data_IF_295576314062
#
_entry.id   IF_295576314062
#
_cell.length_a   1.000
_cell.length_b   1.000
_cell.length_c   1.000
_cell.angle_alpha   90.00
_cell.angle_beta   90.00
_cell.angle_gamma   90.00
#
_symmetry.space_group_name_H-M   'P 1'
#
loop_
_entity.id
_entity.type
_entity.pdbx_description
1 polymer ?
#
# COMPACT_ATOMS: atom_id res chain seq x y z
N UNK A 1 -29.03 -5.83 -41.30
CA UNK A 1 -28.04 -6.21 -40.06
C UNK A 1 -27.22 -6.97 -39.61
N UNK A 2 -26.41 -7.08 -40.80
CA UNK A 2 -24.70 -7.28 -40.91
C UNK A 2 -23.57 -6.45 -40.24
N UNK A 3 -24.26 -5.44 -41.05
CA UNK A 3 -22.65 -4.16 -41.28
C UNK A 3 -23.10 -3.50 -39.51
N UNK A 4 -23.79 -3.09 -38.52
CA UNK A 4 -23.93 -2.91 -37.77
C UNK A 4 -23.42 -3.96 -36.23
N UNK A 5 -23.96 -4.86 -36.89
CA UNK A 5 -23.46 -6.40 -35.69
C UNK A 5 -21.66 -6.37 -35.92
N UNK A 6 -21.16 -5.92 -37.02
CA UNK A 6 -19.65 -6.06 -37.49
C UNK A 6 -19.13 -5.01 -36.57
N UNK A 7 -19.49 -3.31 -36.86
CA UNK A 7 -19.37 -2.29 -35.86
C UNK A 7 -19.23 -2.21 -34.61
N UNK A 8 -20.47 -3.03 -34.02
CA UNK A 8 -20.05 -2.99 -32.30
C UNK A 8 -19.72 -4.25 -31.94
N UNK A 9 -18.87 -5.11 -32.81
CA UNK A 9 -18.00 -6.06 -31.86
C UNK A 9 -16.88 -4.88 -31.91
N UNK A 10 -16.26 -4.19 -33.09
CA UNK A 10 -15.13 -3.59 -33.53
C UNK A 10 -14.72 -2.57 -32.40
N UNK A 11 -15.80 -1.85 -31.67
CA UNK A 11 -15.95 -1.16 -30.75
C UNK A 11 -15.43 -1.72 -29.53
N UNK A 12 -16.18 -2.29 -28.98
CA UNK A 12 -16.11 -3.89 -28.26
C UNK A 12 -14.60 -4.25 -28.14
N UNK A 13 -14.14 -4.64 -29.35
CA UNK A 13 -12.99 -4.98 -29.33
C UNK A 13 -11.64 -3.67 -28.68
N UNK A 14 -12.07 -2.64 -29.42
CA UNK A 14 -11.22 -1.26 -29.06
C UNK A 14 -11.03 -0.99 -27.60
N UNK A 15 -12.06 -1.21 -26.78
CA UNK A 15 -12.87 -0.94 -25.85
C UNK A 15 -11.69 -1.38 -25.07
N UNK A 16 -11.93 -3.02 -25.21
CA UNK A 16 -11.10 -3.53 -24.08
C UNK A 16 -9.49 -3.80 -24.14
N UNK A 17 -9.17 -3.64 -25.69
CA UNK A 17 -7.26 -3.07 -25.92
C UNK A 17 -6.98 -2.40 -24.90
N UNK A 18 -7.93 -0.72 -25.32
CA UNK A 18 -7.33 0.56 -24.67
C UNK A 18 -7.51 0.27 -22.95
N UNK A 19 -8.57 -0.65 -22.43
CA UNK A 19 -8.60 -0.85 -20.86
C UNK A 19 -7.66 -1.73 -20.40
N UNK A 20 -7.15 -2.65 -21.61
CA UNK A 20 -5.74 -3.56 -21.06
C UNK A 20 -4.47 -2.78 -21.04
N UNK A 21 -4.23 -1.96 -21.76
CA UNK A 21 -3.28 -0.77 -21.96
C UNK A 21 -3.42 0.13 -20.63
N UNK A 22 -4.46 0.58 -20.15
CA UNK A 22 -4.79 1.62 -18.95
C UNK A 22 -3.91 0.50 -17.58
N UNK A 23 -4.65 -0.79 -17.69
CA UNK A 23 -4.39 -1.45 -16.73
C UNK A 23 -2.87 -1.69 -16.50
N UNK A 24 -2.08 -1.86 -17.55
CA UNK A 24 -0.74 -1.95 -17.46
C UNK A 24 -0.35 -0.92 -17.27
N UNK A 25 -0.91 0.18 -17.31
CA UNK A 25 0.32 1.74 -17.46
C UNK A 25 0.12 1.62 -15.83
N UNK A 26 -1.28 1.47 -15.03
CA UNK A 26 -1.78 1.37 -13.80
C UNK A 26 -0.47 0.99 -12.70
N UNK A 27 -0.41 -0.45 -13.14
CA UNK A 27 0.15 -1.32 -12.27
C UNK A 27 1.88 -1.08 -12.83
N UNK A 28 2.29 -0.10 -13.44
CA UNK A 28 3.88 -0.63 -13.80
C UNK A 28 4.50 -0.34 -12.81
N UNK A 29 4.25 0.14 -12.15
CA UNK A 29 5.08 0.11 -10.72
C UNK A 29 5.17 -0.65 -9.88
N UNK A 30 4.97 -2.06 -9.83
CA UNK A 30 4.75 -3.28 -9.45
C UNK A 30 6.52 -3.80 -10.41
N UNK A 31 6.47 -3.38 -11.40
CA UNK A 31 8.16 -3.76 -11.86
C UNK A 31 8.97 -3.13 -11.62
N UNK A 32 8.86 -2.22 -11.11
CA UNK A 32 9.69 -1.49 -10.29
C UNK A 32 9.92 -1.22 -9.18
N UNK A 33 8.96 -2.30 -8.37
CA UNK A 33 9.21 -2.09 -6.50
C UNK A 33 10.03 -2.28 -5.92
N UNK A 34 10.64 -1.95 -5.25
CA UNK A 34 11.78 -2.05 -3.78
C UNK A 34 10.96 -2.00 -3.08
N UNK A 35 10.71 -3.21 -2.34
CA UNK A 35 9.53 -2.82 -1.23
C UNK A 35 10.34 -2.89 0.33
N UNK A 36 10.30 -1.70 0.77
CA UNK A 36 10.63 -2.01 2.64
C UNK A 36 9.74 -2.52 3.31
N UNK A 37 9.63 -3.77 3.89
CA UNK A 37 8.51 -4.16 4.56
C UNK A 37 8.81 -3.86 6.37
N UNK A 38 7.61 -3.01 6.97
CA UNK A 38 7.97 -2.98 8.26
C UNK A 38 6.66 -4.15 8.91
N UNK A 39 7.79 -4.77 9.40
CA UNK A 39 6.89 -6.27 10.50
C UNK A 39 6.30 -5.39 11.52
N UNK A 40 4.95 -6.18 11.23
CA UNK A 40 4.27 -6.22 12.92
C UNK A 40 4.62 -5.59 14.25
N UNK A 41 4.39 -5.38 15.02
CA UNK A 41 4.60 -5.42 16.76
C UNK A 41 4.82 -6.38 16.75
N UNK A 42 5.92 -7.33 17.35
CA UNK A 42 6.26 -8.70 17.98
C UNK A 42 6.03 -8.71 19.46
N UNK A 43 5.38 -8.69 19.91
CA UNK A 43 4.92 -8.55 21.41
C UNK A 43 5.06 -10.29 21.81
N UNK A 44 6.06 -10.76 22.89
CA UNK A 44 6.57 -9.89 24.03
C UNK A 44 7.67 -9.55 23.58
N UNK A 45 8.60 -9.49 22.27
CA UNK A 45 10.17 -9.38 22.15
C UNK A 45 10.32 -7.91 22.33
N UNK A 46 9.57 -6.87 21.79
CA UNK A 46 9.93 -5.72 21.95
C UNK A 46 8.40 -5.22 22.88
N UNK A 47 9.00 -5.25 24.11
CA UNK A 47 8.15 -4.14 25.21
C UNK A 47 7.74 -2.96 24.97
N UNK A 48 8.57 -2.05 24.20
CA UNK A 48 7.95 -0.56 23.83
C UNK A 48 7.77 -0.49 22.58
N UNK A 49 7.07 0.24 22.01
CA UNK A 49 6.53 0.80 20.68
C UNK A 49 7.69 1.99 20.17
N UNK A 50 8.20 1.57 19.60
CA UNK A 50 9.54 2.18 18.58
C UNK A 50 9.09 3.12 17.88
N UNK A 51 8.35 3.98 16.76
CA UNK A 51 7.89 4.24 15.85
C UNK A 51 8.19 5.49 15.71
N UNK A 52 8.86 5.69 14.33
CA UNK A 52 9.13 7.27 13.71
C UNK A 52 8.79 6.83 12.02
N UNK A 53 8.10 7.67 11.40
CA UNK A 53 7.87 7.68 9.92
C UNK A 53 8.69 8.08 9.36
N UNK A 54 9.10 9.57 9.77
CA UNK A 54 10.02 10.15 9.07
C UNK A 54 11.38 9.70 9.21
N UNK A 55 12.00 9.27 10.19
CA UNK A 55 13.33 8.17 9.78
C UNK A 55 13.17 6.73 9.11
N UNK A 56 11.78 6.33 9.37
CA UNK A 56 11.52 4.75 8.16
C UNK A 56 11.51 5.74 6.95
N UNK A 57 10.96 7.42 5.96
CA UNK A 57 10.96 7.07 5.40
C UNK A 57 12.53 7.91 4.56
N UNK A 58 13.47 8.42 5.30
CA UNK A 58 14.98 8.27 5.22
C UNK A 58 15.45 7.57 5.15
N UNK A 59 15.47 6.00 5.91
CA UNK A 59 16.01 5.16 5.78
C UNK A 59 15.69 4.51 4.12
N UNK A 60 14.32 4.28 3.59
CA UNK A 60 13.96 4.03 2.74
C UNK A 60 14.28 4.81 1.61
N UNK A 61 14.76 6.42 1.25
CA UNK A 61 15.53 6.61 0.95
C UNK A 61 17.19 6.16 0.30
N UNK A 62 17.69 5.81 1.97
CA UNK A 62 19.28 5.83 1.75
C UNK A 62 19.26 3.92 1.06
N UNK A 63 18.06 3.08 1.60
CA UNK A 63 18.23 2.37 0.87
C UNK A 63 17.67 1.70 -0.50
N UNK A 64 17.44 2.70 -0.77
CA UNK A 64 16.64 2.70 -2.55
C UNK A 64 15.56 2.10 -2.60
N UNK A 65 14.45 1.83 -1.38
CA UNK A 65 13.15 1.67 -1.60
C UNK A 65 12.53 2.64 -1.86
N UNK A 66 11.54 2.59 -2.38
CA UNK A 66 10.44 2.94 -2.97
C UNK A 66 8.60 2.88 -3.08
N UNK A 67 8.64 1.80 -2.13
CA UNK A 67 7.45 1.47 -1.82
C UNK A 67 7.54 0.24 -0.71
N UNK A 68 6.72 1.08 0.80
CA UNK A 68 6.68 0.41 1.94
C UNK A 68 5.69 -0.80 1.79
N UNK A 69 5.76 -1.46 2.52
CA UNK A 69 4.39 -2.28 3.10
C UNK A 69 4.37 -2.03 4.55
N UNK A 70 3.39 -1.53 5.07
CA UNK A 70 3.29 -1.82 6.43
C UNK A 70 1.77 -2.69 7.23
N UNK A 71 2.70 -3.40 8.18
CA UNK A 71 1.25 -4.06 8.85
C UNK A 71 0.34 -3.56 9.90
N UNK A 72 -1.00 -3.58 9.52
CA UNK A 72 -1.91 -2.62 10.05
C UNK A 72 -2.31 -3.09 11.25
N UNK A 73 -2.11 -4.50 11.68
CA UNK A 73 -2.91 -5.14 12.54
C UNK A 73 -1.70 -6.62 12.47
N UNK A 74 -1.70 -6.77 14.36
CA UNK A 74 -1.56 -8.28 14.87
C UNK A 74 -1.41 -8.62 16.43
N UNK A 75 -0.96 -8.35 16.88
CA UNK A 75 -1.04 -8.42 18.43
C UNK A 75 -1.96 -7.22 18.77
N UNK A 76 -1.90 -5.79 18.17
CA UNK A 76 -2.16 -4.71 18.24
C UNK A 76 -2.37 -4.19 16.86
N UNK A 77 -3.53 -3.11 16.70
CA UNK A 77 -3.99 -1.99 15.72
C UNK A 77 -2.72 -0.93 15.55
N UNK A 78 -2.30 -0.78 14.54
CA UNK A 78 -1.36 0.20 14.09
C UNK A 78 -2.30 1.17 13.44
N UNK A 79 -3.37 1.22 13.34
CA UNK A 79 -4.64 2.45 12.69
C UNK A 79 -5.49 2.68 13.72
N UNK A 80 -6.38 3.88 13.39
CA UNK A 80 -7.52 4.29 14.09
C UNK A 80 -8.98 3.40 13.61
N UNK A 81 -9.79 3.69 14.77
CA UNK A 81 -11.39 3.30 14.51
C UNK A 81 -11.34 1.57 13.93
N UNK A 82 -10.78 0.75 14.81
CA UNK A 82 -11.09 -0.75 13.98
C UNK A 82 -11.01 -1.06 15.54
N UNK A 83 -11.84 -2.67 15.96
CA UNK A 83 -12.50 -3.00 16.77
C UNK A 83 -11.08 -3.98 18.23
N UNK A 84 -9.76 -3.50 17.66
CA UNK A 84 -8.33 -4.59 18.16
C UNK A 84 -7.97 -3.19 18.69
N UNK A 85 -7.35 -3.96 19.90
CA UNK A 85 -6.66 -2.69 20.69
C UNK A 85 -5.44 -2.28 20.13
N UNK A 86 -5.19 -1.28 20.95
CA UNK A 86 -4.20 -0.28 20.48
C UNK A 86 -2.75 -0.84 21.48
N UNK A 87 -1.73 -0.49 21.15
CA UNK A 87 -0.57 -0.67 22.30
C UNK A 87 -0.72 0.95 22.98
N UNK A 88 -0.15 0.27 24.20
CA UNK A 88 -0.06 2.01 25.28
C UNK A 88 0.66 2.70 24.87
N UNK A 89 1.87 2.95 24.53
CA UNK A 89 2.55 3.59 23.59
C UNK A 89 2.10 4.40 22.13
N UNK A 90 1.52 3.85 21.72
CA UNK A 90 0.78 4.63 20.38
C UNK A 90 0.09 5.35 20.64
N UNK A 91 -1.01 5.59 21.34
CA UNK A 91 -1.80 6.47 22.45
C UNK A 91 -2.77 6.65 21.25
N UNK A 92 -3.34 7.66 20.86
CA UNK A 92 -3.88 8.13 19.98
C UNK A 92 -3.43 8.05 18.19
N UNK A 93 -2.37 7.70 18.04
CA UNK A 93 -2.02 7.91 16.92
C UNK A 93 -2.06 6.85 15.87
N UNK A 94 -2.10 7.48 14.53
CA UNK A 94 -2.29 6.22 13.66
C UNK A 94 -1.20 6.64 13.07
N UNK A 95 -0.51 4.95 12.92
CA UNK A 95 0.51 4.82 12.71
C UNK A 95 1.13 4.68 10.82
N UNK A 96 -0.56 4.46 10.31
CA UNK A 96 -0.26 3.94 8.76
C UNK A 96 -0.54 5.41 8.07
N UNK A 97 -1.65 6.49 8.79
CA UNK A 97 -1.55 8.21 8.46
C UNK A 97 -0.05 8.51 8.67
N UNK A 98 0.70 8.06 9.50
CA UNK A 98 2.13 9.04 9.86
C UNK A 98 2.80 8.51 8.77
N UNK A 99 2.81 7.33 8.43
CA UNK A 99 3.98 6.84 7.20
C UNK A 99 3.26 7.14 5.86
N UNK A 100 1.80 7.16 5.51
CA UNK A 100 1.41 7.80 4.22
C UNK A 100 1.63 9.14 4.13
N UNK A 101 1.98 9.75 5.19
CA UNK A 101 2.42 11.61 5.15
C UNK A 101 3.54 11.64 4.97
N UNK A 102 4.84 10.41 5.14
CA UNK A 102 6.27 10.69 5.28
C UNK A 102 6.60 10.32 3.67
N UNK A 103 5.97 9.34 3.17
CA UNK A 103 6.20 8.88 1.72
C UNK A 103 5.43 10.10 0.96
#
# INVERSE_FOLDING_TARGET
>A
MKVTLWFCCMILAMCSAVNCELWANEYQWINTARIFLIDAYQYPFAPRLEFDAEAIASTMEEMCANTVRMSTMGKYATIQGVRFSTHQDQGDRDLLAEMIKAC
#
